data_IF_377805683465
#
_entry.id   IF_377805683465
#
_cell.length_a   1.000
_cell.length_b   1.000
_cell.length_c   1.000
_cell.angle_alpha   90.00
_cell.angle_beta   90.00
_cell.angle_gamma   90.00
#
_symmetry.space_group_name_H-M   'P 1'
#
loop_
_entity.id
_entity.type
_entity.pdbx_description
1 polymer ?
#
# COMPACT_ATOMS: atom_id res chain seq x y z
N UNK A 1 -58.94 -4.74 -22.39
CA UNK A 1 -58.02 -3.04 -22.38
C UNK A 1 -56.40 -3.12 -21.13
N UNK A 2 -56.54 -3.70 -20.19
CA UNK A 2 -55.61 -3.76 -19.05
C UNK A 2 -54.47 -3.96 -19.62
N UNK A 3 -54.28 -4.84 -20.98
CA UNK A 3 -52.97 -5.87 -21.25
C UNK A 3 -52.48 -4.37 -22.30
N UNK A 4 -52.90 -3.62 -22.85
CA UNK A 4 -52.88 -2.35 -23.62
C UNK A 4 -52.33 -1.09 -22.43
N UNK A 5 -52.88 -1.02 -21.53
CA UNK A 5 -52.78 -0.03 -20.53
C UNK A 5 -51.49 -0.20 -20.12
N UNK A 6 -51.17 -1.00 -19.02
CA UNK A 6 -50.00 -1.82 -18.26
C UNK A 6 -48.51 -2.01 -19.43
N UNK A 7 -49.21 -2.22 -20.65
CA UNK A 7 -47.53 -2.13 -21.69
C UNK A 7 -47.56 -0.87 -21.65
N UNK A 8 -48.31 0.15 -21.80
CA UNK A 8 -48.09 1.69 -22.27
C UNK A 8 -47.61 2.27 -21.25
N UNK A 9 -47.96 1.74 -20.02
CA UNK A 9 -47.51 2.64 -18.74
C UNK A 9 -45.68 2.14 -18.60
N UNK A 10 -46.27 0.93 -18.76
CA UNK A 10 -44.38 0.07 -18.63
C UNK A 10 -43.33 0.99 -19.52
N UNK A 11 -43.93 1.03 -20.86
CA UNK A 11 -42.90 1.91 -22.26
C UNK A 11 -42.87 3.08 -21.06
N UNK A 12 -43.94 3.57 -20.93
CA UNK A 12 -43.67 5.19 -20.74
C UNK A 12 -42.90 5.29 -19.22
N UNK A 13 -42.25 4.27 -18.32
CA UNK A 13 -41.72 4.41 -17.00
C UNK A 13 -39.94 4.05 -17.63
N UNK A 14 -40.19 2.95 -18.52
CA UNK A 14 -38.94 2.74 -19.46
C UNK A 14 -38.05 3.77 -19.79
N UNK A 15 -38.87 4.74 -20.52
CA UNK A 15 -38.49 6.09 -21.24
C UNK A 15 -38.46 7.41 -20.17
N UNK A 16 -39.16 7.54 -18.87
CA UNK A 16 -39.16 8.21 -17.80
C UNK A 16 -37.58 7.83 -16.73
N UNK A 17 -37.54 6.49 -16.78
CA UNK A 17 -36.35 6.26 -15.83
C UNK A 17 -35.25 6.62 -16.92
N UNK A 18 -34.92 6.43 -18.14
CA UNK A 18 -33.68 7.20 -19.21
C UNK A 18 -33.77 8.44 -18.83
N UNK A 19 -34.34 9.07 -19.12
CA UNK A 19 -34.51 10.60 -18.94
C UNK A 19 -34.14 11.23 -17.16
N UNK A 20 -34.43 10.83 -16.33
CA UNK A 20 -33.69 10.61 -14.90
C UNK A 20 -32.68 10.45 -14.93
N UNK A 21 -32.26 9.41 -15.52
CA UNK A 21 -30.45 8.65 -15.58
C UNK A 21 -30.20 9.96 -15.98
N UNK A 22 -30.41 10.70 -17.45
CA UNK A 22 -29.70 11.63 -17.69
C UNK A 22 -29.72 12.85 -17.04
N UNK A 23 -30.48 13.28 -16.17
CA UNK A 23 -30.83 14.28 -16.02
C UNK A 23 -29.70 14.22 -14.19
N UNK A 24 -29.80 12.98 -13.86
CA UNK A 24 -29.06 12.77 -12.52
C UNK A 24 -27.62 12.99 -13.01
N UNK A 25 -27.37 12.30 -13.83
CA UNK A 25 -25.62 12.09 -14.78
C UNK A 25 -24.99 13.52 -14.71
N UNK A 26 -26.09 14.64 -15.54
CA UNK A 26 -25.44 15.82 -15.30
C UNK A 26 -25.59 16.64 -14.26
N UNK A 27 -26.28 16.65 -13.39
CA UNK A 27 -26.53 17.37 -11.85
C UNK A 27 -25.09 16.48 -11.01
N UNK A 28 -24.96 15.24 -10.94
CA UNK A 28 -23.79 14.69 -10.16
C UNK A 28 -22.38 15.02 -10.84
N UNK A 29 -22.31 15.13 -12.51
CA UNK A 29 -21.05 15.72 -12.93
C UNK A 29 -21.00 16.98 -12.73
N UNK A 30 -21.89 18.36 -12.58
CA UNK A 30 -22.15 19.54 -12.39
C UNK A 30 -21.21 19.72 -11.20
N UNK A 31 -22.24 19.03 -10.09
CA UNK A 31 -21.69 19.37 -9.06
C UNK A 31 -20.60 18.60 -8.09
N UNK A 32 -19.86 17.55 -8.95
CA UNK A 32 -18.31 16.98 -8.86
C UNK A 32 -17.96 17.85 -9.04
N UNK A 33 -18.06 18.55 -10.63
CA UNK A 33 -16.87 19.50 -10.98
C UNK A 33 -16.71 21.03 -9.86
N UNK A 34 -17.68 21.35 -9.49
CA UNK A 34 -17.72 22.29 -8.33
C UNK A 34 -17.01 21.72 -7.29
N UNK A 35 -17.32 20.76 -6.63
CA UNK A 35 -16.59 20.35 -5.21
C UNK A 35 -15.12 20.10 -5.39
N UNK A 36 -15.05 19.75 -6.75
CA UNK A 36 -13.45 19.48 -7.26
C UNK A 36 -12.50 20.39 -7.56
N UNK A 37 -12.95 21.56 -8.30
CA UNK A 37 -12.50 22.67 -8.35
C UNK A 37 -12.43 23.53 -6.56
N UNK A 38 -13.32 23.38 -6.28
CA UNK A 38 -13.35 23.79 -4.51
C UNK A 38 -12.06 23.44 -3.92
N UNK A 39 -11.85 22.04 -4.49
CA UNK A 39 -11.12 20.71 -3.54
C UNK A 39 -9.85 21.42 -3.67
N UNK A 40 -9.45 21.61 -5.11
CA UNK A 40 -8.13 22.30 -5.50
C UNK A 40 -7.42 23.51 -4.80
N UNK A 41 -8.32 24.55 -5.40
CA UNK A 41 -8.20 25.33 -4.25
C UNK A 41 -7.82 25.50 -2.58
N UNK A 42 -8.81 24.38 -2.18
CA UNK A 42 -8.25 24.33 -1.08
C UNK A 42 -6.74 24.02 -0.51
N UNK A 43 -6.11 23.55 -1.43
CA UNK A 43 -4.60 23.02 -1.08
C UNK A 43 -3.65 24.29 -1.31
N UNK A 44 -4.14 25.45 -2.06
CA UNK A 44 -3.38 26.84 -2.17
C UNK A 44 -3.51 27.81 -0.71
N UNK A 45 -4.67 27.79 -0.21
CA UNK A 45 -5.04 27.87 1.28
C UNK A 45 -4.38 27.19 2.55
N UNK A 46 -4.07 26.12 2.04
CA UNK A 46 -3.49 25.47 3.05
C UNK A 46 -1.92 25.76 2.80
N UNK A 47 -1.50 25.84 2.11
CA UNK A 47 0.03 26.70 1.65
C UNK A 47 0.44 27.59 2.11
N UNK A 48 -0.22 29.09 1.98
CA UNK A 48 -0.69 29.95 2.19
C UNK A 48 -0.59 30.20 3.65
N UNK A 49 -1.55 29.40 4.52
CA UNK A 49 -1.20 29.26 5.64
C UNK A 49 -0.28 28.75 6.24
N UNK A 50 0.38 27.57 5.83
CA UNK A 50 1.64 27.27 6.19
C UNK A 50 2.55 28.17 6.43
N UNK A 51 2.62 29.18 5.11
CA UNK A 51 3.83 30.21 5.12
C UNK A 51 3.21 31.58 6.19
N UNK A 52 2.14 31.35 6.17
CA UNK A 52 2.28 32.87 7.04
C UNK A 52 2.43 32.14 8.76
N UNK A 53 2.17 30.77 8.95
CA UNK A 53 2.67 30.00 10.11
C UNK A 53 4.29 30.22 10.27
N UNK A 54 4.54 29.73 8.72
CA UNK A 54 6.58 29.97 9.13
C UNK A 54 6.94 31.58 9.28
N UNK A 55 6.16 32.61 9.25
CA UNK A 55 6.86 33.87 9.44
C UNK A 55 6.83 34.41 10.59
N UNK A 56 6.23 33.32 11.61
CA UNK A 56 6.37 33.22 13.12
C UNK A 56 5.90 34.69 13.85
N UNK A 57 5.99 34.91 14.92
CA UNK A 57 5.75 35.83 15.97
C UNK A 57 4.89 37.35 15.00
N UNK A 58 5.74 37.39 14.28
CA UNK A 58 5.06 39.17 13.63
C UNK A 58 3.61 38.93 13.33
N UNK A 59 3.45 37.94 12.75
CA UNK A 59 1.96 37.44 12.32
C UNK A 59 1.06 37.27 13.18
N UNK A 60 1.14 36.89 14.40
CA UNK A 60 0.43 36.59 15.58
C UNK A 60 -1.19 37.63 15.78
N UNK A 61 -0.73 39.56 15.64
CA UNK A 61 -1.79 39.71 15.91
C UNK A 61 -2.92 40.12 14.47
N UNK A 62 -1.75 39.19 13.89
CA UNK A 62 -2.87 39.47 12.12
C UNK A 62 -3.92 38.26 12.34
N UNK A 63 -3.08 36.88 12.26
CA UNK A 63 -4.09 36.23 12.65
C UNK A 63 -4.82 36.20 13.85
N UNK A 64 -4.95 36.58 14.74
CA UNK A 64 -5.90 36.52 15.53
C UNK A 64 -7.14 37.77 15.21
N UNK A 65 -7.05 38.33 14.51
CA UNK A 65 -7.78 40.06 13.64
C UNK A 65 -8.59 38.60 12.76
N UNK A 66 -7.97 37.97 11.96
CA UNK A 66 -8.18 37.37 11.07
C UNK A 66 -9.23 35.83 11.71
N UNK A 67 -8.83 35.21 12.45
CA UNK A 67 -9.50 34.13 13.40
C UNK A 67 -11.01 34.60 14.23
N UNK A 68 -11.29 36.09 14.12
CA UNK A 68 -12.48 36.36 14.90
C UNK A 68 -13.08 37.20 13.85
N UNK A 69 -13.10 37.23 12.86
CA UNK A 69 -13.45 37.25 11.15
C UNK A 69 -14.68 36.22 11.18
N UNK A 70 -15.59 36.77 10.90
CA UNK A 70 -16.77 36.01 10.30
C UNK A 70 -16.35 35.44 8.88
N UNK A 71 -16.31 36.36 7.88
CA UNK A 71 -15.34 35.51 6.38
C UNK A 71 -14.79 35.16 6.41
N UNK A 72 -13.49 35.20 7.45
CA UNK A 72 -12.48 33.80 7.47
C UNK A 72 -13.28 32.27 7.68
N UNK A 73 -14.57 32.62 8.60
CA UNK A 73 -14.83 31.48 8.96
C UNK A 73 -16.02 30.57 7.85
N UNK A 74 -16.76 31.59 7.03
CA UNK A 74 -16.92 31.29 5.94
C UNK A 74 -16.54 30.76 4.94
N UNK A 75 -15.09 31.14 4.46
CA UNK A 75 -13.95 30.67 3.64
C UNK A 75 -13.63 29.37 3.89
N UNK A 76 -13.19 29.35 5.46
CA UNK A 76 -13.01 28.18 5.94
C UNK A 76 -14.25 27.02 5.48
N UNK A 77 -15.58 27.33 5.67
CA UNK A 77 -16.26 26.43 5.73
C UNK A 77 -16.84 25.97 3.89
N UNK A 78 -16.70 27.23 3.39
CA UNK A 78 -16.74 27.21 1.71
C UNK A 78 -16.07 26.20 0.76
N UNK A 79 -14.47 26.18 1.24
CA UNK A 79 -13.09 25.68 1.02
C UNK A 79 -12.84 24.45 1.65
N UNK A 80 -13.27 24.24 3.06
CA UNK A 80 -13.18 22.71 3.18
C UNK A 80 -13.89 22.08 3.48
N UNK A 81 -15.51 22.43 4.45
CA UNK A 81 -16.56 21.78 4.98
C UNK A 81 -17.47 21.77 3.81
N UNK A 82 -17.44 22.43 2.89
CA UNK A 82 -18.47 22.35 1.35
C UNK A 82 -17.98 21.11 0.68
N UNK A 83 -16.30 21.50 0.41
CA UNK A 83 -15.89 20.15 -0.83
C UNK A 83 -16.39 19.01 -0.43
N UNK A 84 -15.92 18.62 1.32
CA UNK A 84 -16.42 17.27 2.33
C UNK A 84 -17.27 16.87 2.19
N UNK A 85 -17.98 17.68 2.37
CA UNK A 85 -19.89 17.25 2.45
C UNK A 85 -20.65 17.07 1.49
N UNK A 86 -19.61 17.80 0.17
CA UNK A 86 -20.24 17.81 -1.27
C UNK A 86 -19.54 16.01 -1.74
N UNK A 87 -18.74 15.69 -1.14
CA UNK A 87 -18.39 14.95 -1.65
C UNK A 87 -19.25 13.42 -1.47
N UNK A 88 -19.45 13.66 -0.24
CA UNK A 88 -20.55 12.72 0.56
C UNK A 88 -21.82 12.74 -0.07
N UNK A 89 -22.21 14.15 -0.83
CA UNK A 89 -23.73 14.39 -1.43
C UNK A 89 -23.78 13.69 -2.44
N UNK A 90 -23.06 13.63 -3.31
CA UNK A 90 -22.29 13.42 -4.61
C UNK A 90 -22.84 11.60 -4.58
N UNK A 91 -21.92 11.32 -3.84
CA UNK A 91 -22.10 9.46 -3.49
C UNK A 91 -23.42 9.16 -3.13
N UNK A 92 -24.22 10.19 -2.07
CA UNK A 92 -25.70 9.74 -2.52
C UNK A 92 -26.40 10.19 -3.08
N UNK A 93 -26.31 11.18 -4.40
CA UNK A 93 -27.23 11.49 -5.69
C UNK A 93 -26.57 10.08 -6.57
N UNK A 94 -25.75 9.80 -6.66
CA UNK A 94 -25.32 8.33 -7.27
C UNK A 94 -26.42 7.31 -6.92
N UNK A 95 -25.88 6.66 -5.83
CA UNK A 95 -26.58 6.01 -5.04
C UNK A 95 -28.40 5.82 -5.06
N UNK A 96 -28.73 7.25 -5.35
CA UNK A 96 -30.20 7.67 -5.20
C UNK A 96 -30.36 7.32 -6.97
N UNK A 97 -29.94 8.09 -7.87
CA UNK A 97 -29.74 7.92 -9.22
C UNK A 97 -29.67 6.20 -9.67
N UNK A 98 -28.86 5.78 -9.04
CA UNK A 98 -28.74 4.44 -9.20
C UNK A 98 -30.07 3.17 -8.88
N UNK A 99 -30.17 3.58 -7.59
CA UNK A 99 -31.41 2.65 -7.11
C UNK A 99 -32.85 2.54 -7.61
N UNK A 100 -33.16 4.29 -7.71
CA UNK A 100 -34.07 4.90 -8.26
C UNK A 100 -34.35 4.42 -9.75
N UNK A 101 -33.23 4.53 -10.74
CA UNK A 101 -33.05 3.97 -12.39
C UNK A 101 -33.24 2.59 -12.39
N UNK A 102 -32.93 1.85 -11.61
CA UNK A 102 -32.83 0.62 -12.03
C UNK A 102 -33.72 -0.05 -11.17
N UNK A 103 -34.56 0.53 -10.09
CA UNK A 103 -35.93 -0.11 -9.66
C UNK A 103 -37.05 0.50 -10.94
N UNK A 104 -36.83 1.62 -11.19
CA UNK A 104 -38.19 1.86 -12.18
C UNK A 104 -38.03 1.50 -13.62
N UNK A 105 -36.66 0.84 -14.60
CA UNK A 105 -36.43 -0.21 -15.33
C UNK A 105 -37.03 -1.55 -14.47
N UNK A 106 -36.73 -1.77 -13.56
CA UNK A 106 -37.25 -3.46 -13.43
C UNK A 106 -38.62 -3.18 -13.23
N UNK A 107 -39.05 -2.43 -12.72
CA UNK A 107 -40.80 -1.83 -12.81
C UNK A 107 -41.28 -1.58 -14.50
N UNK A 108 -40.98 -1.45 -14.96
CA UNK A 108 -41.35 -0.92 -16.16
C UNK A 108 -41.33 -1.97 -17.20
N UNK A 109 -40.48 -2.95 -16.72
CA UNK A 109 -40.07 -4.10 -17.74
C UNK A 109 -41.16 -5.10 -17.30
N UNK A 110 -41.25 -5.13 -16.08
CA UNK A 110 -42.41 -5.95 -15.44
C UNK A 110 -43.98 -6.24 -15.84
N UNK A 111 -44.14 -4.48 -15.78
CA UNK A 111 -45.14 -3.98 -16.67
C UNK A 111 -45.45 -4.25 -18.28
N UNK A 112 -44.59 -4.49 -18.62
CA UNK A 112 -44.75 -4.89 -20.24
C UNK A 112 -44.58 -6.23 -20.63
N UNK A 113 -44.20 -7.32 -18.94
CA UNK A 113 -43.96 -8.74 -19.46
C UNK A 113 -42.43 -8.91 -19.85
N UNK A 114 -41.77 -8.52 -19.97
CA UNK A 114 -40.21 -8.67 -20.19
C UNK A 114 -39.50 -9.88 -19.05
N UNK A 115 -40.33 -9.33 -17.69
CA UNK A 115 -39.74 -10.07 -16.43
C UNK A 115 -40.54 -10.77 -15.59
N UNK A 116 -40.70 -12.04 -15.05
CA UNK A 116 -41.97 -12.04 -15.02
C UNK A 116 -42.00 -12.24 -12.93
N UNK A 117 -40.90 -11.28 -12.47
CA UNK A 117 -40.45 -10.33 -11.00
C UNK A 117 -38.96 -9.32 -11.39
N UNK A 118 -39.64 -8.51 -10.65
CA UNK A 118 -39.04 -7.39 -10.29
C UNK A 118 -38.65 -7.10 -8.95
N UNK A 119 -37.38 -6.78 -8.74
CA UNK A 119 -36.78 -6.78 -7.58
C UNK A 119 -37.23 -5.60 -6.54
N UNK A 120 -37.19 -5.94 -5.26
CA UNK A 120 -37.63 -4.58 -4.03
C UNK A 120 -36.55 -3.43 -4.47
N UNK A 121 -36.98 -2.23 -3.94
CA UNK A 121 -35.90 -1.07 -3.52
C UNK A 121 -34.57 -1.46 -2.58
N UNK A 122 -35.09 -2.51 -1.48
CA UNK A 122 -33.87 -2.28 -0.98
C UNK A 122 -32.40 -3.94 -1.42
N UNK A 123 -33.16 -4.57 -2.63
CA UNK A 123 -32.28 -5.23 -3.66
C UNK A 123 -31.70 -4.61 -3.87
N UNK A 124 -31.95 -3.51 -4.62
CA UNK A 124 -31.25 -2.63 -5.80
C UNK A 124 -30.35 -1.54 -4.57
N UNK A 125 -30.68 -1.54 -3.38
CA UNK A 125 -29.62 -0.80 -2.61
C UNK A 125 -28.67 -1.85 -2.00
N UNK A 126 -28.79 -2.88 -1.85
CA UNK A 126 -27.41 -3.84 -1.53
C UNK A 126 -26.93 -4.13 -2.55
N UNK A 127 -27.23 -4.19 -3.91
CA UNK A 127 -26.49 -4.32 -5.25
C UNK A 127 -25.38 -3.09 -4.85
N UNK A 128 -25.88 -1.89 -5.02
CA UNK A 128 -24.94 -0.80 -5.26
C UNK A 128 -23.32 -0.66 -4.43
N UNK A 129 -23.87 -1.04 -2.75
CA UNK A 129 -23.31 -1.55 -1.96
C UNK A 129 -22.01 -2.20 -2.12
N UNK A 130 -22.65 -3.64 -3.04
CA UNK A 130 -22.13 -4.49 -2.90
C UNK A 130 -20.86 -4.32 -4.20
N UNK A 131 -21.33 -3.61 -5.33
CA UNK A 131 -20.65 -3.19 -6.26
C UNK A 131 -19.52 -1.90 -5.80
N UNK A 132 -19.72 -0.94 -4.68
CA UNK A 132 -18.85 -0.05 -4.74
C UNK A 132 -17.79 -1.03 -3.35
N UNK A 133 -18.11 -1.91 -3.07
CA UNK A 133 -17.22 -2.24 -1.98
C UNK A 133 -16.47 -3.70 -2.77
N UNK A 134 -16.36 -4.05 -3.93
CA UNK A 134 -15.87 -5.17 -5.17
C UNK A 134 -14.91 -3.83 -5.64
N UNK A 135 -15.38 -2.94 -6.01
CA UNK A 135 -14.48 -1.64 -6.74
C UNK A 135 -13.31 -1.58 -5.54
N UNK A 136 -13.72 -1.29 -4.30
CA UNK A 136 -12.38 -0.62 -3.23
C UNK A 136 -12.04 -2.11 -2.88
N UNK A 137 -12.07 -2.74 -3.21
CA UNK A 137 -11.23 -3.97 -2.83
C UNK A 137 -10.31 -4.08 -4.26
N UNK A 138 -10.87 -4.46 -5.76
CA UNK A 138 -10.11 -4.33 -6.56
C UNK A 138 -9.30 -3.34 -6.82
N UNK A 139 -9.20 -1.72 -5.93
CA UNK A 139 -8.55 -0.62 -6.43
C UNK A 139 -6.99 -1.11 -5.05
N UNK A 140 -7.33 -1.84 -3.88
CA UNK A 140 -6.56 -2.12 -2.81
C UNK A 140 -5.90 -2.90 -3.52
N UNK A 141 -6.34 -3.90 -4.13
CA UNK A 141 -5.28 -5.20 -4.60
C UNK A 141 -4.24 -4.63 -6.04
N UNK A 142 -5.03 -3.74 -6.40
CA UNK A 142 -4.02 -2.77 -7.83
C UNK A 142 -3.33 -2.44 -7.18
N UNK A 143 -3.44 -1.48 -5.94
CA UNK A 143 -2.71 -0.72 -5.59
C UNK A 143 -1.44 -1.43 -4.78
N UNK A 144 -1.60 -2.56 -4.09
CA UNK A 144 -0.56 -3.81 -3.06
C UNK A 144 -0.11 -4.73 -4.70
N UNK A 145 -0.15 -4.56 -5.63
CA UNK A 145 0.44 -5.02 -6.50
C UNK A 145 1.28 -4.32 -7.35
N UNK A 146 1.01 -2.71 -7.56
CA UNK A 146 1.81 -1.67 -7.69
C UNK A 146 3.09 -1.42 -7.50
N UNK A 147 2.28 -1.71 -5.63
CA UNK A 147 3.44 -1.68 -4.68
C UNK A 147 4.81 -2.17 -4.46
N UNK A 148 4.12 -3.65 -4.56
CA UNK A 148 5.02 -5.09 -4.68
C UNK A 148 6.10 -4.98 -5.90
N UNK A 149 5.06 -4.34 -7.30
CA UNK A 149 6.06 -4.29 -8.15
C UNK A 149 7.10 -3.02 -8.36
N UNK A 150 6.64 -1.92 -7.70
CA UNK A 150 7.35 -0.71 -7.44
C UNK A 150 8.93 -0.87 -6.19
N UNK A 151 8.67 -1.54 -5.66
CA UNK A 151 9.35 -2.38 -4.37
C UNK A 151 10.33 -3.76 -5.29
N UNK A 152 9.61 -4.29 -5.89
CA UNK A 152 10.88 -4.94 -6.62
C UNK A 152 11.51 -4.79 -7.41
N UNK A 153 11.21 -3.54 -8.30
CA UNK A 153 12.19 -2.87 -9.12
C UNK A 153 12.69 -1.82 -8.47
N UNK A 154 12.57 -1.34 -7.12
CA UNK A 154 13.38 -0.33 -6.55
C UNK A 154 14.55 -1.48 -5.67
N UNK A 155 14.23 -2.65 -5.40
CA UNK A 155 15.17 -3.74 -4.84
C UNK A 155 16.13 -4.46 -5.52
N UNK A 156 15.50 -4.41 -7.17
CA UNK A 156 16.39 -4.90 -8.06
C UNK A 156 17.36 -4.03 -8.63
N UNK A 157 17.00 -2.61 -8.82
CA UNK A 157 18.06 -2.08 -8.98
C UNK A 157 18.76 -0.84 -8.09
N UNK A 158 18.59 -1.18 -6.47
CA UNK A 158 19.66 -1.44 -5.13
C UNK A 158 20.17 -2.14 -5.67
N UNK A 159 19.85 -3.67 -5.37
CA UNK A 159 20.68 -4.73 -5.49
C UNK A 159 21.97 -4.79 -6.75
N UNK A 160 21.56 -4.57 -7.60
CA UNK A 160 22.39 -4.44 -9.00
C UNK A 160 23.39 -2.88 -8.52
N UNK A 161 22.91 -2.04 -8.35
CA UNK A 161 23.87 -0.90 -7.96
C UNK A 161 24.59 -1.14 -6.98
N UNK A 162 24.34 -2.17 -6.12
CA UNK A 162 25.40 -2.69 -4.46
C UNK A 162 26.42 -3.53 -5.51
N UNK A 163 25.98 -4.72 -6.37
CA UNK A 163 26.60 -5.78 -6.54
C UNK A 163 27.58 -5.57 -7.25
N UNK A 164 27.42 -4.25 -8.35
CA UNK A 164 28.38 -3.27 -9.14
C UNK A 164 29.69 -2.56 -8.39
N UNK A 165 28.98 -1.49 -7.38
CA UNK A 165 29.65 -0.67 -6.79
C UNK A 165 30.60 -1.60 -6.02
N UNK A 166 30.24 -2.92 -5.55
CA UNK A 166 31.31 -4.06 -4.49
C UNK A 166 31.63 -4.87 -5.71
N UNK A 167 31.94 -4.46 -6.47
CA UNK A 167 32.62 -5.89 -7.45
C UNK A 167 33.73 -5.29 -7.31
N UNK A 168 34.53 -4.22 -6.79
CA UNK A 168 35.76 -3.67 -7.05
C UNK A 168 36.26 -4.00 -5.55
N UNK A 169 35.48 -3.81 -4.30
CA UNK A 169 36.17 -3.95 -2.91
C UNK A 169 36.38 -5.35 -2.46
N UNK A 170 35.46 -6.57 -3.14
CA UNK A 170 34.92 -8.14 -2.70
C UNK A 170 36.46 -8.68 -3.14
N UNK A 171 36.85 -8.46 -4.26
CA UNK A 171 38.03 -9.12 -5.03
C UNK A 171 39.06 -9.26 -4.32
N UNK A 172 39.49 -7.66 -3.87
CA UNK A 172 40.74 -7.98 -3.24
C UNK A 172 40.86 -8.24 -2.07
N UNK A 173 40.35 -8.49 -0.83
CA UNK A 173 40.06 -9.20 0.46
C UNK A 173 39.76 -10.50 0.30
N UNK A 174 39.97 -10.89 -0.73
CA UNK A 174 39.63 -12.48 -0.93
C UNK A 174 41.10 -13.46 -1.80
N UNK A 175 41.96 -12.78 -1.38
CA UNK A 175 42.99 -13.40 -2.40
C UNK A 175 44.28 -13.86 -1.27
N UNK A 176 43.83 -14.07 0.34
CA UNK A 176 44.28 -14.74 1.26
C UNK A 176 43.67 -15.34 1.83
N UNK A 177 44.04 -16.73 1.77
CA UNK A 177 43.09 -18.00 2.31
C UNK A 177 43.93 -17.96 3.58
N UNK A 178 42.59 -18.13 5.10
CA UNK A 178 42.60 -18.51 5.88
C UNK A 178 41.69 -18.92 6.23
N UNK A 179 41.94 -20.36 5.66
CA UNK A 179 40.82 -21.38 6.91
C UNK A 179 42.01 -22.11 7.23
N UNK A 180 42.76 -21.38 8.47
CA UNK A 180 43.33 -21.89 9.93
C UNK A 180 42.29 -21.58 11.13
N UNK A 181 41.80 -21.92 11.84
CA UNK A 181 41.39 -22.13 13.12
C UNK A 181 41.61 -23.67 13.39
N UNK A 182 42.65 -23.65 14.65
CA UNK A 182 43.15 -24.68 15.40
C UNK A 182 42.24 -25.20 16.67
N UNK A 183 41.65 -26.56 16.19
CA UNK A 183 40.69 -27.19 17.15
C UNK A 183 41.48 -28.32 17.30
N UNK A 184 42.61 -28.65 18.47
CA UNK A 184 43.49 -29.91 18.69
C UNK A 184 42.32 -30.34 19.97
N UNK A 185 41.87 -31.41 19.83
CA UNK A 185 42.12 -32.56 21.40
C UNK A 185 40.29 -32.55 21.33
N UNK A 186 39.73 -33.37 21.27
CA UNK A 186 39.53 -34.80 21.46
C UNK A 186 38.72 -35.44 20.77
N UNK A 187 39.09 -37.18 20.65
CA UNK A 187 38.28 -37.68 19.82
C UNK A 187 37.00 -38.09 20.25
N UNK A 188 35.69 -37.37 19.87
CA UNK A 188 34.49 -38.33 19.29
C UNK A 188 33.85 -38.17 18.13
N UNK A 189 33.55 -39.50 18.06
CA UNK A 189 32.95 -39.45 16.26
C UNK A 189 31.45 -39.05 16.39
N UNK A 190 31.53 -37.22 16.36
CA UNK A 190 30.24 -36.17 16.33
C UNK A 190 29.49 -36.57 14.72
N UNK A 191 28.30 -36.59 14.57
CA UNK A 191 27.40 -37.10 13.55
C UNK A 191 27.84 -35.88 12.43
N UNK A 192 28.30 -35.95 11.16
CA UNK A 192 28.44 -34.73 10.26
C UNK A 192 27.19 -33.51 10.50
N UNK A 193 25.67 -34.11 10.85
CA UNK A 193 24.54 -33.07 10.64
C UNK A 193 24.43 -32.38 12.13
N UNK A 194 25.29 -32.87 13.01
CA UNK A 194 25.28 -31.97 14.58
C UNK A 194 26.28 -31.01 14.00
N UNK A 195 27.24 -31.09 13.24
CA UNK A 195 28.17 -30.00 13.05
C UNK A 195 27.77 -29.08 11.99
N UNK A 196 27.26 -29.45 11.02
CA UNK A 196 26.37 -28.63 10.39
C UNK A 196 25.26 -27.77 10.66
N UNK A 197 24.71 -28.00 11.32
CA UNK A 197 23.96 -27.89 12.40
C UNK A 197 23.92 -26.30 13.69
N UNK A 198 25.27 -26.63 13.93
CA UNK A 198 25.92 -25.74 15.04
C UNK A 198 26.62 -24.39 14.66
N UNK A 199 27.02 -25.02 13.09
CA UNK A 199 27.51 -23.57 12.10
C UNK A 199 26.48 -23.09 11.24
N UNK A 200 25.43 -23.61 11.11
CA UNK A 200 24.49 -22.74 10.65
C UNK A 200 23.90 -21.86 11.85
N UNK A 201 23.51 -22.18 13.12
CA UNK A 201 22.93 -21.27 14.32
C UNK A 201 23.77 -20.50 14.59
N UNK A 202 25.01 -20.63 14.57
CA UNK A 202 26.78 -19.94 15.12
C UNK A 202 26.42 -18.90 13.56
N UNK A 203 25.90 -19.13 12.58
CA UNK A 203 26.33 -18.11 11.29
C UNK A 203 24.71 -17.41 11.76
N UNK A 204 23.50 -17.96 11.86
CA UNK A 204 22.84 -16.94 12.39
C UNK A 204 22.74 -16.11 13.27
N UNK A 205 23.11 -16.25 14.53
CA UNK A 205 23.86 -15.44 15.77
C UNK A 205 24.82 -14.11 15.36
N UNK A 206 25.86 -14.59 13.73
CA UNK A 206 26.55 -13.62 13.81
C UNK A 206 25.64 -12.56 13.03
N UNK A 207 24.58 -12.62 12.51
CA UNK A 207 23.86 -11.94 11.95
C UNK A 207 22.63 -11.40 12.76
N UNK A 208 22.99 -11.57 13.69
CA UNK A 208 21.64 -10.95 14.85
C UNK A 208 20.33 -11.64 14.41
N UNK A 209 20.02 -12.45 13.92
CA UNK A 209 18.66 -13.31 13.61
C UNK A 209 18.22 -13.33 14.35
N UNK A 210 17.01 -13.02 14.79
CA UNK A 210 15.68 -13.41 16.14
C UNK A 210 15.90 -14.79 15.89
N UNK A 211 15.49 -15.71 15.01
CA UNK A 211 15.08 -16.77 14.86
C UNK A 211 16.12 -17.91 13.58
N UNK A 212 15.94 -18.98 13.71
CA UNK A 212 16.79 -19.83 12.63
C UNK A 212 15.78 -20.57 11.95
N UNK A 213 14.56 -20.15 11.81
CA UNK A 213 13.39 -20.58 10.73
C UNK A 213 13.67 -18.76 9.88
N UNK A 214 14.91 -18.91 9.19
CA UNK A 214 14.84 -17.56 8.06
C UNK A 214 14.88 -18.23 6.82
N UNK A 215 14.45 -16.85 5.90
CA UNK A 215 14.45 -17.13 4.64
C UNK A 215 15.66 -16.39 4.05
N UNK A 216 16.35 -16.68 3.22
CA UNK A 216 17.16 -15.90 2.42
C UNK A 216 17.74 -14.33 2.16
N UNK A 217 16.03 -13.91 1.74
CA UNK A 217 15.73 -12.59 2.12
C UNK A 217 16.12 -11.81 3.42
N UNK A 218 15.38 -12.72 4.80
CA UNK A 218 15.34 -11.94 5.30
C UNK A 218 17.57 -11.75 6.28
N UNK A 219 18.20 -13.23 5.90
CA UNK A 219 20.04 -13.16 5.80
C UNK A 219 20.24 -11.92 4.88
N UNK A 220 19.89 -11.78 3.89
CA UNK A 220 20.01 -10.29 3.18
C UNK A 220 20.15 -8.88 3.57
N UNK A 221 18.46 -8.88 4.39
CA UNK A 221 18.33 -7.71 5.30
C UNK A 221 19.18 -7.65 6.08
N UNK A 222 19.38 -8.53 7.40
CA UNK A 222 20.48 -8.39 8.43
C UNK A 222 21.44 -8.23 8.15
N UNK A 223 21.94 -8.65 7.03
CA UNK A 223 23.38 -8.85 6.88
C UNK A 223 24.18 -6.88 6.27
N UNK A 224 23.36 -6.65 5.34
CA UNK A 224 23.01 -5.44 4.74
C UNK A 224 23.00 -4.25 5.81
N UNK A 225 22.30 -4.61 7.25
CA UNK A 225 22.60 -3.68 7.94
C UNK A 225 23.16 -3.79 9.21
N UNK A 226 24.29 -4.84 9.30
CA UNK A 226 25.42 -4.74 10.10
C UNK A 226 26.49 -4.54 8.95
N UNK A 227 26.57 -5.00 7.57
CA UNK A 227 27.77 -4.64 7.03
C UNK A 227 27.55 -3.02 7.03
N UNK A 228 27.23 -2.41 6.52
CA UNK A 228 26.43 -0.75 6.76
C UNK A 228 27.29 -0.27 8.14
N UNK A 229 26.91 -0.66 9.14
CA UNK A 229 27.36 -0.39 10.66
C UNK A 229 28.56 -0.69 10.97
N UNK A 230 29.28 -1.81 10.43
CA UNK A 230 30.63 -1.91 11.09
C UNK A 230 31.96 -1.84 9.86
N UNK A 231 31.11 -1.24 8.62
CA UNK A 231 32.20 -1.23 7.37
C UNK A 231 33.02 -0.38 7.97
N UNK A 232 34.25 -0.76 7.67
CA UNK A 232 35.91 -0.48 7.66
C UNK A 232 35.99 1.52 7.48
N UNK A 233 35.13 1.24 6.20
CA UNK A 233 35.47 2.92 5.99
C UNK A 233 34.37 3.54 6.62
N UNK A 234 33.56 3.25 7.28
CA UNK A 234 32.35 4.16 7.77
C UNK A 234 32.35 4.48 9.52
N UNK A 235 33.26 3.07 9.64
CA UNK A 235 33.24 2.94 11.54
C UNK A 235 34.84 2.66 11.54
N UNK A 236 35.40 3.86 12.24
CA UNK A 236 36.41 3.69 12.69
C UNK A 236 37.09 3.08 13.72
N UNK A 237 36.02 2.40 14.52
CA UNK A 237 36.67 1.36 15.75
C UNK A 237 37.30 -0.12 15.33
N UNK A 238 38.14 0.15 16.37
CA UNK A 238 39.09 -1.37 15.88
C UNK A 238 38.87 -2.52 15.83
N UNK A 239 38.12 -2.70 15.89
CA UNK A 239 37.02 -4.34 15.90
C UNK A 239 36.46 -3.99 14.36
N UNK A 240 35.70 -3.25 14.24
CA UNK A 240 34.81 -3.22 13.07
C UNK A 240 35.82 -4.21 11.96
N UNK A 241 36.55 -3.99 11.52
CA UNK A 241 37.33 -4.96 10.90
C UNK A 241 37.30 -6.29 10.84
N UNK A 242 37.38 -6.59 12.23
CA UNK A 242 37.26 -8.29 12.18
C UNK A 242 36.15 -8.56 12.44
N UNK A 243 34.68 -7.83 12.99
CA UNK A 243 33.38 -7.70 12.49
C UNK A 243 32.78 -7.90 11.81
N UNK A 244 33.47 -7.30 10.92
CA UNK A 244 32.55 -7.07 9.24
C UNK A 244 33.15 -7.83 8.89
N UNK A 245 34.12 -8.79 8.84
CA UNK A 245 34.89 -10.41 7.94
C UNK A 245 33.58 -11.54 8.53
N UNK A 246 33.66 -11.27 10.49
CA UNK A 246 32.81 -12.66 10.31
C UNK A 246 31.60 -12.65 9.89
N UNK A 247 30.53 -11.46 9.80
CA UNK A 247 29.54 -10.86 9.21
C UNK A 247 29.31 -11.60 8.04
N UNK A 248 30.67 -11.76 6.94
CA UNK A 248 30.65 -11.65 5.75
C UNK A 248 30.96 -13.85 5.96
N UNK A 249 31.44 -13.67 6.61
CA UNK A 249 31.76 -15.56 6.08
C UNK A 249 30.50 -15.90 6.99
N UNK A 250 29.67 -15.38 7.58
CA UNK A 250 27.96 -15.85 7.97
C UNK A 250 27.43 -15.80 6.70
N UNK A 251 27.55 -14.33 6.28
CA UNK A 251 26.34 -14.37 5.10
C UNK A 251 26.64 -15.44 4.06
N UNK A 252 27.87 -15.89 3.53
CA UNK A 252 28.56 -16.45 2.34
C UNK A 252 28.16 -17.96 2.76
N UNK A 253 28.35 -18.50 3.74
CA UNK A 253 27.39 -19.82 4.37
C UNK A 253 25.73 -19.87 4.93
N UNK A 254 25.22 -18.95 4.89
CA UNK A 254 23.79 -18.64 4.49
C UNK A 254 23.16 -18.77 3.34
N UNK A 255 23.85 -20.11 2.46
CA UNK A 255 22.91 -20.01 1.31
C UNK A 255 21.24 -20.47 0.79
N UNK A 256 20.68 -20.03 -0.04
CA UNK A 256 19.81 -20.70 0.37
C UNK A 256 19.68 -22.33 0.39
N UNK A 257 20.50 -23.16 -0.39
CA UNK A 257 20.75 -24.56 -0.09
C UNK A 257 21.05 -25.06 0.92
N UNK A 258 22.16 -24.24 1.83
CA UNK A 258 22.28 -24.25 3.11
C UNK A 258 21.39 -24.46 4.29
N UNK A 259 20.19 -23.21 4.01
CA UNK A 259 18.79 -22.77 4.71
C UNK A 259 17.89 -23.74 4.40
N UNK A 260 17.96 -24.57 3.22
CA UNK A 260 16.89 -25.28 2.90
C UNK A 260 17.50 -27.04 3.75
N UNK A 261 18.71 -27.44 3.04
CA UNK A 261 18.92 -28.18 4.45
C UNK A 261 19.05 -28.40 5.58
N UNK A 262 19.01 -27.10 6.23
CA UNK A 262 18.55 -26.98 7.61
C UNK A 262 17.15 -27.59 8.00
N UNK A 263 16.51 -26.76 7.64
CA UNK A 263 15.04 -27.30 7.17
C UNK A 263 14.80 -28.80 6.85
N UNK A 264 15.71 -29.54 6.50
CA UNK A 264 15.09 -30.94 6.30
C UNK A 264 15.77 -31.57 7.43
N UNK A 265 16.85 -31.15 8.05
CA UNK A 265 17.57 -31.97 9.20
C UNK A 265 16.75 -31.29 10.54
N UNK A 266 16.14 -30.54 10.40
CA UNK A 266 15.17 -30.08 11.92
C UNK A 266 14.20 -31.08 11.70
N UNK A 267 13.45 -31.46 10.38
CA UNK A 267 11.70 -31.74 9.82
C UNK A 267 12.31 -33.13 10.36
N UNK A 268 13.51 -33.98 10.34
CA UNK A 268 13.84 -35.02 10.69
C UNK A 268 13.48 -35.84 12.61
#
# INVERSE_FOLDING_TARGET
MENKVKKFFGKFILGFSKILNKIFEKIISGLSFVVDLLSRFSIYLILLGIGIFFLGFFAIPILFILLTSYVFWIIIFVFFVLPFLGKKFISFLKYLNYTMCEYLNDYGNYLIGNINSFRNFNEHSKMYYKKQQEQRQREREQRQREEREQWERRFNSFNEFFTSNQSGFYQNYNSQGFYNDYTNSYSNYQDPYVDFKNKFEKCCRTLELEDYDVDFYKVKLQYRILAKKYHPDLNHDKDATEKFQEINSAFEFLTQENIKRYKEIIKK
#
